data_IF_363853183784
#
_entry.id   IF_363853183784
#
_cell.length_a   1.000
_cell.length_b   1.000
_cell.length_c   1.000
_cell.angle_alpha   90.00
_cell.angle_beta   90.00
_cell.angle_gamma   90.00
#
_symmetry.space_group_name_H-M   'P 1'
#
loop_
_entity.id
_entity.type
_entity.pdbx_description
1 polymer ?
#
# COMPACT_ATOMS: atom_id res chain seq x y z
N UNK A 1 30.04 -36.79 54.48
CA UNK A 1 30.12 -35.64 53.69
C UNK A 1 29.48 -35.75 52.02
N UNK A 2 28.15 -36.36 52.07
CA UNK A 2 27.64 -36.55 50.89
C UNK A 2 26.13 -35.61 51.30
N UNK A 3 25.67 -35.06 52.28
CA UNK A 3 24.24 -34.77 52.66
C UNK A 3 24.50 -32.76 52.31
N UNK A 4 25.57 -32.61 52.32
CA UNK A 4 25.83 -30.56 51.89
C UNK A 4 26.42 -30.33 50.53
N UNK A 5 26.47 -32.02 49.63
CA UNK A 5 27.50 -31.60 48.25
C UNK A 5 25.47 -31.76 47.41
N UNK A 6 24.84 -32.17 48.22
CA UNK A 6 23.27 -32.16 47.40
C UNK A 6 22.81 -30.58 47.54
N UNK A 7 23.20 -29.82 48.69
CA UNK A 7 22.10 -28.51 48.97
C UNK A 7 22.52 -27.65 47.87
N UNK A 8 24.13 -27.40 47.76
CA UNK A 8 24.90 -26.51 47.21
C UNK A 8 24.20 -26.30 45.09
N UNK A 9 24.14 -28.19 44.76
CA UNK A 9 23.50 -28.37 43.67
C UNK A 9 22.04 -27.58 43.09
N UNK A 10 21.23 -27.57 44.21
CA UNK A 10 19.84 -27.07 43.63
C UNK A 10 19.77 -26.01 43.94
N UNK A 11 20.91 -24.84 44.74
CA UNK A 11 20.61 -23.38 44.83
C UNK A 11 21.31 -23.25 43.39
N UNK A 12 21.95 -23.51 42.69
CA UNK A 12 22.43 -23.48 41.52
C UNK A 12 21.67 -23.37 39.90
N UNK A 13 20.10 -23.69 40.28
CA UNK A 13 19.30 -23.99 39.52
C UNK A 13 18.21 -22.55 39.63
N UNK A 14 19.04 -21.93 40.38
CA UNK A 14 17.62 -20.72 41.05
C UNK A 14 17.79 -19.28 40.00
N UNK A 15 19.47 -19.27 39.49
CA UNK A 15 19.52 -17.95 39.34
C UNK A 15 19.66 -17.55 37.61
N UNK A 16 19.15 -18.78 36.60
CA UNK A 16 18.83 -18.77 35.52
C UNK A 16 17.69 -17.91 35.10
N UNK A 17 17.45 -16.97 36.32
CA UNK A 17 15.68 -15.66 35.45
C UNK A 17 16.21 -14.63 35.61
N UNK A 18 16.96 -14.50 34.26
CA UNK A 18 17.21 -12.89 34.27
C UNK A 18 15.82 -12.74 32.67
N UNK A 19 15.43 -11.63 33.64
CA UNK A 19 14.13 -11.20 32.10
C UNK A 19 14.68 -10.88 30.93
N UNK A 20 15.20 -11.73 29.89
CA UNK A 20 15.22 -11.30 28.54
C UNK A 20 13.67 -11.15 28.15
N UNK A 21 13.20 -9.77 28.17
CA UNK A 21 11.80 -9.36 27.09
C UNK A 21 12.47 -9.59 25.94
N UNK A 22 11.42 -9.89 25.25
CA UNK A 22 11.09 -9.48 23.79
C UNK A 22 12.07 -10.26 22.80
N UNK A 23 12.11 -11.40 22.48
CA UNK A 23 12.81 -12.15 21.26
C UNK A 23 11.54 -13.65 21.67
N UNK A 24 10.99 -14.02 20.45
CA UNK A 24 10.47 -14.88 20.12
C UNK A 24 8.90 -15.66 20.51
N UNK A 25 7.87 -14.47 19.92
CA UNK A 25 6.97 -15.21 19.84
C UNK A 25 6.85 -15.25 18.08
N UNK A 26 7.80 -16.26 17.43
CA UNK A 26 7.36 -16.07 15.69
C UNK A 26 6.29 -17.15 15.39
N UNK A 27 5.22 -16.29 14.96
CA UNK A 27 4.27 -16.97 14.86
C UNK A 27 4.25 -17.83 13.91
N UNK A 28 3.46 -19.97 13.93
CA UNK A 28 4.12 -20.72 13.72
C UNK A 28 3.41 -20.73 11.93
N UNK A 29 4.84 -20.60 10.84
CA UNK A 29 4.76 -20.59 9.61
C UNK A 29 4.86 -18.74 9.06
N UNK A 30 5.24 -18.12 9.77
CA UNK A 30 5.97 -17.33 9.00
C UNK A 30 7.14 -16.64 8.57
N UNK A 31 7.17 -16.54 7.42
CA UNK A 31 8.41 -16.58 6.55
C UNK A 31 9.63 -15.13 7.33
N UNK A 32 10.29 -15.37 7.35
CA UNK A 32 11.25 -14.49 7.67
C UNK A 32 12.51 -14.22 5.91
N UNK A 33 12.37 -13.13 6.00
CA UNK A 33 13.06 -12.54 4.88
C UNK A 33 14.36 -11.60 5.09
N UNK A 34 15.41 -12.00 4.69
CA UNK A 34 16.44 -10.94 5.23
C UNK A 34 17.09 -10.44 3.84
N UNK A 35 17.19 -9.07 4.38
CA UNK A 35 16.85 -7.94 2.77
C UNK A 35 18.57 -7.67 2.90
N UNK A 36 19.33 -7.88 1.84
CA UNK A 36 20.75 -7.56 1.59
C UNK A 36 20.89 -5.76 1.71
N UNK A 37 22.04 -5.66 2.42
CA UNK A 37 22.35 -4.45 2.54
C UNK A 37 22.86 -3.52 1.25
N UNK A 38 23.44 -4.21 0.28
CA UNK A 38 23.60 -4.12 -0.98
C UNK A 38 23.18 -3.98 -1.75
N UNK A 39 23.20 -3.52 -3.09
CA UNK A 39 22.49 -4.06 -4.40
C UNK A 39 23.11 -4.21 -5.46
N UNK A 40 22.83 -5.02 -6.44
CA UNK A 40 22.90 -5.02 -7.85
C UNK A 40 22.06 -4.03 -9.12
N UNK A 41 22.66 -2.84 -8.80
CA UNK A 41 22.32 -1.93 -10.25
C UNK A 41 20.78 -2.29 -9.95
N UNK A 42 20.64 -1.61 -11.33
CA UNK A 42 19.10 -1.58 -11.68
C UNK A 42 18.36 -2.89 -12.60
N UNK A 43 17.23 -3.29 -12.23
CA UNK A 43 16.53 -4.38 -12.53
C UNK A 43 15.96 -4.72 -14.32
N UNK A 44 16.02 -5.56 -14.67
CA UNK A 44 15.02 -6.01 -15.56
C UNK A 44 13.73 -6.78 -15.70
N UNK A 45 12.80 -6.01 -16.24
CA UNK A 45 11.77 -6.53 -15.71
C UNK A 45 10.96 -8.13 -16.36
N UNK A 46 12.11 -8.33 -17.52
CA UNK A 46 12.10 -9.05 -18.39
C UNK A 46 12.26 -10.58 -17.62
N UNK A 47 12.89 -10.40 -16.45
CA UNK A 47 13.70 -11.87 -15.56
C UNK A 47 12.38 -12.45 -14.84
N UNK A 48 11.53 -11.64 -14.38
CA UNK A 48 10.09 -11.86 -14.02
C UNK A 48 8.78 -11.40 -14.27
N UNK A 49 8.41 -11.45 -15.37
CA UNK A 49 7.60 -11.12 -15.70
C UNK A 49 7.68 -11.15 -16.86
N UNK A 50 6.33 -12.13 -17.95
CA UNK A 50 6.62 -12.37 -19.58
C UNK A 50 6.03 -11.09 -20.19
N UNK A 51 5.11 -10.09 -20.00
CA UNK A 51 4.66 -9.43 -20.77
C UNK A 51 4.21 -8.31 -20.15
N UNK A 52 4.53 -6.83 -20.97
CA UNK A 52 4.16 -5.46 -20.50
C UNK A 52 2.96 -4.78 -21.39
N UNK A 53 2.73 -3.99 -20.48
CA UNK A 53 1.55 -2.87 -21.58
C UNK A 53 1.93 -1.64 -21.22
N UNK A 54 2.15 -0.65 -22.01
CA UNK A 54 2.74 0.65 -21.98
C UNK A 54 1.90 1.57 -22.16
N UNK A 55 0.66 2.33 -21.47
CA UNK A 55 -0.22 3.19 -21.90
C UNK A 55 -0.16 4.51 -21.21
N UNK A 56 0.20 5.58 -22.49
CA UNK A 56 0.44 7.06 -21.75
C UNK A 56 -1.26 7.46 -22.05
N UNK A 57 -1.63 8.28 -20.12
CA UNK A 57 -2.49 8.84 -20.51
C UNK A 57 -2.80 9.84 -21.05
N UNK A 58 -4.46 9.73 -21.90
CA UNK A 58 -4.22 11.02 -22.87
C UNK A 58 -4.11 12.33 -21.93
N UNK A 59 -3.96 14.15 -21.95
CA UNK A 59 -3.56 14.99 -21.67
C UNK A 59 -4.21 16.22 -21.99
N UNK A 60 -5.72 16.16 -21.56
CA UNK A 60 -6.16 17.55 -22.21
C UNK A 60 -6.62 18.26 -20.84
N UNK A 61 -7.49 19.30 -21.15
CA UNK A 61 -8.03 20.48 -19.97
C UNK A 61 -8.80 19.50 -19.39
N UNK A 62 -9.35 18.78 -20.01
CA UNK A 62 -10.61 17.91 -19.36
C UNK A 62 -9.95 16.66 -18.21
N UNK A 63 -8.56 16.25 -18.68
CA UNK A 63 -8.45 15.25 -18.44
C UNK A 63 -6.85 14.93 -17.26
N UNK A 64 -7.03 16.11 -16.96
CA UNK A 64 -5.87 16.20 -16.33
C UNK A 64 -5.65 15.89 -14.46
N UNK A 65 -5.02 15.26 -14.47
CA UNK A 65 -4.20 14.58 -13.46
C UNK A 65 -3.96 15.39 -12.00
N UNK A 66 -4.24 15.57 -11.04
CA UNK A 66 -3.19 16.42 -10.25
C UNK A 66 -2.66 15.18 -9.01
N UNK A 67 -3.18 14.30 -8.45
CA UNK A 67 -2.53 13.21 -7.31
C UNK A 67 -3.76 11.93 -7.48
N UNK A 68 -2.89 10.87 -8.32
CA UNK A 68 -3.49 10.09 -7.93
C UNK A 68 -3.61 8.84 -6.49
N UNK A 69 -4.88 8.90 -6.72
CA UNK A 69 -4.97 7.76 -5.22
C UNK A 69 -5.07 6.66 -5.35
N UNK A 70 -5.80 6.12 -6.02
CA UNK A 70 -6.21 5.11 -6.51
C UNK A 70 -6.21 4.69 -8.09
N UNK A 71 -5.82 3.62 -8.85
CA UNK A 71 -6.33 3.40 -10.04
C UNK A 71 -6.93 1.93 -10.19
N UNK A 72 -7.92 2.13 -11.06
CA UNK A 72 -8.71 0.33 -10.92
C UNK A 72 -8.44 0.26 -12.70
N UNK A 73 -7.78 -0.88 -13.13
CA UNK A 73 -7.58 -1.15 -14.45
C UNK A 73 -8.54 -2.19 -15.13
N UNK A 74 -9.39 -2.38 -15.62
CA UNK A 74 -10.71 -3.01 -15.56
C UNK A 74 -10.08 -3.07 -17.54
N UNK A 75 -11.20 -4.18 -18.18
CA UNK A 75 -10.76 -4.75 -19.85
C UNK A 75 -11.27 -3.37 -20.36
N UNK A 76 -12.39 -2.50 -20.05
CA UNK A 76 -12.60 -1.81 -20.80
C UNK A 76 -12.02 0.07 -20.29
N UNK A 77 -11.45 -0.28 -18.86
CA UNK A 77 -11.76 1.06 -18.74
C UNK A 77 -10.84 1.06 -17.44
N UNK A 78 -9.57 2.31 -17.41
CA UNK A 78 -9.05 2.52 -16.90
C UNK A 78 -9.08 3.85 -15.79
N UNK A 79 -9.80 3.74 -14.39
CA UNK A 79 -10.86 4.62 -13.32
C UNK A 79 -9.05 5.06 -12.72
N UNK A 80 -9.40 6.33 -12.42
CA UNK A 80 -8.04 6.94 -12.23
C UNK A 80 -8.84 7.78 -11.08
N UNK A 81 -8.78 7.43 -9.63
CA UNK A 81 -9.35 8.43 -8.64
C UNK A 81 -8.42 9.92 -8.19
N UNK A 82 -8.42 10.92 -8.66
CA UNK A 82 -7.35 12.00 -8.76
C UNK A 82 -8.19 13.15 -6.93
N UNK A 83 -7.27 12.37 -5.96
CA UNK A 83 -8.29 12.86 -4.93
C UNK A 83 -8.12 14.88 -4.91
N UNK A 84 -6.52 15.05 -5.52
CA UNK A 84 -6.59 17.17 -5.68
C UNK A 84 -7.28 17.65 -6.83
N UNK A 85 -7.37 16.91 -7.26
CA UNK A 85 -8.40 17.26 -8.26
C UNK A 85 -9.97 17.24 -8.28
N UNK A 86 -10.14 16.60 -7.63
CA UNK A 86 -11.49 16.15 -6.65
C UNK A 86 -12.57 15.55 -8.06
N UNK A 87 -11.81 14.47 -8.98
CA UNK A 87 -12.03 13.83 -10.05
C UNK A 87 -12.15 12.39 -9.90
N UNK A 88 -12.98 11.79 -10.42
CA UNK A 88 -12.78 10.57 -10.78
C UNK A 88 -12.77 9.97 -12.35
N UNK A 89 -11.59 10.08 -13.00
CA UNK A 89 -11.09 9.82 -14.64
C UNK A 89 -11.33 8.57 -14.70
N UNK A 90 -12.56 8.49 -16.20
CA UNK A 90 -12.10 7.31 -16.71
C UNK A 90 -11.66 7.45 -18.35
N UNK A 91 -10.56 6.51 -18.46
CA UNK A 91 -9.83 6.31 -19.94
C UNK A 91 -10.38 5.07 -20.62
N UNK A 92 -10.27 4.57 -21.88
CA UNK A 92 -10.46 3.77 -22.43
C UNK A 92 -8.93 2.41 -21.88
N UNK A 93 -8.66 1.75 -22.41
CA UNK A 93 -7.74 0.49 -22.27
C UNK A 93 -6.61 0.99 -22.76
N UNK A 94 -6.65 1.79 -23.72
CA UNK A 94 -5.04 2.40 -24.90
C UNK A 94 -5.03 4.17 -23.96
N UNK A 95 -5.34 4.45 -22.76
CA UNK A 95 -5.44 6.06 -21.94
C UNK A 95 -6.07 6.78 -23.02
N UNK A 96 -7.05 6.79 -23.57
CA UNK A 96 -7.68 7.66 -24.54
C UNK A 96 -9.00 8.29 -23.06
N UNK A 97 -9.00 9.46 -23.32
CA UNK A 97 -9.86 10.04 -21.87
C UNK A 97 -11.42 9.81 -22.35
N UNK A 98 -12.29 9.18 -21.66
CA UNK A 98 -13.56 9.33 -22.18
C UNK A 98 -14.78 10.33 -21.42
N UNK A 99 -14.59 10.29 -19.81
CA UNK A 99 -15.76 10.96 -19.16
C UNK A 99 -14.55 11.08 -17.51
N UNK A 100 -15.68 11.91 -16.86
CA UNK A 100 -15.00 11.92 -15.29
C UNK A 100 -16.54 12.04 -14.86
N UNK A 101 -16.07 11.53 -12.85
CA UNK A 101 -16.99 11.76 -12.07
C UNK A 101 -16.60 13.40 -11.55
N UNK A 102 -17.28 14.58 -11.42
CA UNK A 102 -16.38 15.56 -11.15
C UNK A 102 -17.03 15.50 -9.00
N UNK A 103 -16.49 16.59 -8.51
CA UNK A 103 -17.03 16.76 -7.14
C UNK A 103 -17.45 18.09 -7.14
N UNK A 104 -18.97 17.97 -6.99
CA UNK A 104 -19.55 19.37 -8.09
C UNK A 104 -21.00 19.83 -6.84
N UNK A 105 -20.95 19.12 -5.61
CA UNK A 105 -21.84 19.53 -5.17
C UNK A 105 -22.76 18.49 -3.63
N UNK A 106 -23.84 19.34 -3.19
CA UNK A 106 -24.77 18.31 -1.80
C UNK A 106 -25.79 17.78 -2.70
N UNK A 107 -26.30 17.98 -4.52
CA UNK A 107 -27.01 17.12 -5.20
C UNK A 107 -27.31 15.84 -5.16
N UNK A 108 -28.22 15.00 -5.52
CA UNK A 108 -27.78 13.52 -5.05
C UNK A 108 -27.35 13.18 -6.72
N UNK A 109 -26.10 12.55 -6.47
CA UNK A 109 -25.15 12.16 -6.92
C UNK A 109 -24.28 12.63 -7.30
N UNK A 110 -23.83 13.98 -6.73
CA UNK A 110 -22.38 14.92 -6.79
C UNK A 110 -21.64 14.56 -5.33
N UNK A 111 -20.51 14.17 -5.88
CA UNK A 111 -19.42 14.27 -4.72
C UNK A 111 -19.18 15.79 -3.96
N UNK A 112 -18.81 15.34 -2.67
CA UNK A 112 -18.59 16.21 -1.67
C UNK A 112 -17.30 16.26 -0.84
N UNK A 113 -16.91 14.88 -0.22
CA UNK A 113 -15.72 14.73 0.02
C UNK A 113 -15.43 13.07 -0.33
N UNK A 114 -15.21 12.82 -1.51
CA UNK A 114 -14.75 11.63 -1.51
C UNK A 114 -13.53 11.19 -1.03
N UNK A 115 -13.21 9.76 -0.12
CA UNK A 115 -12.35 9.73 0.23
C UNK A 115 -11.87 8.11 -0.29
N UNK A 116 -12.67 6.90 -1.24
CA UNK A 116 -11.99 6.27 -1.46
C UNK A 116 -13.12 5.29 -2.93
N UNK A 117 -12.42 5.06 -3.56
CA UNK A 117 -13.21 3.90 -4.42
C UNK A 117 -13.31 2.19 -4.78
N UNK A 118 -14.29 1.89 -5.41
CA UNK A 118 -13.94 0.16 -5.56
C UNK A 118 -15.04 0.26 -6.65
N UNK A 119 -14.63 -0.67 -7.30
CA UNK A 119 -15.38 -1.87 -8.46
C UNK A 119 -16.56 -2.75 -8.45
N UNK A 120 -17.38 -2.92 -8.43
CA UNK A 120 -17.63 -4.30 -9.04
C UNK A 120 -18.34 -4.74 -10.23
N UNK A 121 -17.41 -5.06 -10.81
CA UNK A 121 -16.89 -5.98 -12.26
C UNK A 121 -17.97 -6.45 -12.77
N UNK A 122 -18.54 -7.15 -11.60
CA UNK A 122 -20.04 -8.25 -11.86
C UNK A 122 -21.23 -7.50 -12.49
N UNK A 123 -21.33 -6.38 -11.47
CA UNK A 123 -22.88 -5.61 -11.47
C UNK A 123 -22.36 -4.00 -12.81
N UNK A 124 -20.94 -3.84 -12.89
CA UNK A 124 -20.80 -2.82 -13.73
C UNK A 124 -21.09 -1.27 -13.27
N UNK A 125 -20.92 -1.33 -12.12
CA UNK A 125 -20.77 -0.34 -10.54
C UNK A 125 -19.32 -0.25 -10.08
N UNK A 126 -19.61 1.63 -9.63
CA UNK A 126 -18.55 2.16 -9.23
C UNK A 126 -19.01 2.36 -7.68
N UNK A 127 -18.26 2.05 -6.58
CA UNK A 127 -18.84 2.83 -5.70
C UNK A 127 -17.91 3.64 -4.84
N UNK A 128 -18.06 4.40 -4.49
CA UNK A 128 -17.54 5.63 -3.78
C UNK A 128 -17.73 5.96 -2.43
N UNK A 129 -17.02 6.02 -1.48
CA UNK A 129 -17.18 6.21 0.01
C UNK A 129 -17.17 7.78 -0.55
N UNK A 130 -17.99 8.89 -0.10
CA UNK A 130 -17.62 9.87 0.15
C UNK A 130 -18.17 10.25 2.18
N UNK A 131 -17.18 10.88 2.59
CA UNK A 131 -17.16 11.42 3.91
C UNK A 131 -18.61 11.94 4.58
N UNK A 132 -18.80 13.33 3.66
CA UNK A 132 -20.11 14.16 3.42
C UNK A 132 -21.40 13.60 2.94
N UNK A 133 -21.47 12.80 1.79
CA UNK A 133 -22.56 12.29 1.09
C UNK A 133 -22.72 10.25 1.60
N UNK A 134 -21.86 10.32 2.14
CA UNK A 134 -22.10 8.36 2.37
C UNK A 134 -21.30 7.78 1.34
N UNK A 135 -22.37 6.66 0.97
CA UNK A 135 -22.44 5.56 -0.31
C UNK A 135 -22.67 6.05 -1.48
N UNK A 136 -22.33 6.34 -2.23
CA UNK A 136 -22.33 6.39 -3.85
C UNK A 136 -22.45 5.42 -4.48
N UNK A 137 -23.19 4.94 -5.37
CA UNK A 137 -23.15 4.43 -6.43
C UNK A 137 -23.40 4.86 -7.97
N UNK A 138 -22.23 4.46 -9.03
CA UNK A 138 -22.24 4.76 -10.36
C UNK A 138 -22.29 4.12 -11.16
N UNK A 139 -22.78 3.85 -12.01
CA UNK A 139 -22.39 2.99 -13.78
C UNK A 139 -21.07 3.23 -13.88
N UNK A 140 -20.83 2.34 -15.20
CA UNK A 140 -18.76 2.55 -15.41
C UNK A 140 -19.39 3.75 -16.64
N UNK A 141 -20.38 4.60 -16.72
CA UNK A 141 -20.71 5.32 -17.80
C UNK A 141 -20.53 6.85 -17.02
N UNK A 142 -20.45 6.96 -15.67
CA UNK A 142 -20.33 7.81 -14.76
C UNK A 142 -21.98 8.37 -14.50
N UNK A 143 -22.83 7.62 -14.52
CA UNK A 143 -24.36 7.97 -14.39
C UNK A 143 -24.50 7.50 -12.89
N UNK A 144 -25.25 8.82 -11.84
CA UNK A 144 -25.69 8.28 -10.47
C UNK A 144 -26.40 6.42 -10.28
N UNK A 145 -26.62 5.77 -9.42
CA UNK A 145 -27.50 4.55 -9.50
C UNK A 145 -28.04 5.31 -8.13
N UNK A 146 -27.50 4.53 -6.99
CA UNK A 146 -28.02 5.52 -5.80
C UNK A 146 -27.02 6.07 -4.92
N UNK A 147 -27.56 6.19 -3.28
CA UNK A 147 -26.95 6.89 -2.26
C UNK A 147 -27.49 6.14 -1.06
N UNK A 148 -26.48 6.14 -0.29
CA UNK A 148 -26.81 5.28 0.83
C UNK A 148 -26.24 6.93 2.03
N UNK A 149 -26.45 7.42 2.56
CA UNK A 149 -26.37 9.11 3.60
C UNK A 149 -25.75 8.05 5.06
N UNK A 150 -26.36 7.85 5.87
CA UNK A 150 -26.23 7.37 7.34
C UNK A 150 -25.28 6.29 6.97
N UNK A 151 -24.41 5.95 6.66
CA UNK A 151 -23.18 4.73 6.30
C UNK A 151 -22.38 5.46 7.76
N UNK A 152 -22.29 3.81 8.71
CA UNK A 152 -21.15 4.07 9.91
C UNK A 152 -21.74 4.72 10.95
N UNK A 153 -23.15 5.32 10.77
CA UNK A 153 -24.63 5.71 11.67
C UNK A 153 -24.31 4.79 13.15
N UNK A 154 -24.24 5.10 14.07
CA UNK A 154 -24.47 4.12 15.43
C UNK A 154 -23.59 3.11 15.69
N UNK A 155 -22.45 2.77 14.52
CA UNK A 155 -21.07 2.25 15.03
C UNK A 155 -20.05 2.65 15.67
N UNK A 156 -20.19 1.86 17.02
CA UNK A 156 -19.82 2.35 17.96
C UNK A 156 -18.34 2.96 18.82
N UNK A 157 -18.05 2.33 17.36
CA UNK A 157 -16.31 3.14 17.30
C UNK A 157 -16.52 4.64 17.13
N UNK A 158 -16.93 5.97 17.72
CA UNK A 158 -16.49 7.47 17.78
C UNK A 158 -17.35 7.92 16.62
N UNK A 159 -17.56 9.30 17.22
CA UNK A 159 -18.15 9.68 16.02
C UNK A 159 -17.38 10.45 14.22
N UNK A 160 -16.25 9.79 14.40
CA UNK A 160 -15.70 9.64 12.82
C UNK A 160 -14.95 8.19 12.18
N UNK A 161 -16.03 7.16 11.50
CA UNK A 161 -15.61 6.23 10.92
C UNK A 161 -14.62 6.42 9.64
N UNK A 162 -13.41 7.28 10.10
CA UNK A 162 -12.52 7.72 9.08
C UNK A 162 -11.77 6.60 8.41
N UNK A 163 -12.51 5.96 6.86
CA UNK A 163 -11.98 5.30 6.43
C UNK A 163 -11.03 5.82 5.39
N UNK A 164 -9.84 4.89 5.61
CA UNK A 164 -8.85 6.07 4.79
C UNK A 164 -8.54 4.88 3.04
N UNK A 165 -9.18 4.05 3.19
CA UNK A 165 -9.28 2.62 2.33
C UNK A 165 -10.41 1.53 2.16
N UNK A 166 -10.61 0.91 1.47
CA UNK A 166 -11.16 -0.43 1.30
C UNK A 166 -11.21 -0.94 0.08
N UNK A 167 -11.46 -1.86 0.62
CA UNK A 167 -11.29 -3.25 -0.83
C UNK A 167 -12.69 -4.20 -0.48
N UNK A 168 -13.69 -4.49 -2.06
CA UNK A 168 -14.15 -5.38 -1.53
C UNK A 168 -14.15 -7.31 -1.79
N UNK A 169 -14.78 -7.47 -0.65
CA UNK A 169 -14.41 -9.10 -0.30
C UNK A 169 -15.67 -9.77 -1.32
N UNK A 170 -16.94 -9.76 -1.16
CA UNK A 170 -18.39 -10.15 -1.54
C UNK A 170 -19.06 -8.89 -2.15
N UNK A 171 -20.73 -8.92 -2.40
CA UNK A 171 -21.75 -8.45 -2.31
C UNK A 171 -22.08 -6.81 -1.56
N UNK A 172 -21.93 -7.42 0.03
CA UNK A 172 -21.91 -6.46 0.47
C UNK A 172 -20.97 -6.49 1.74
N UNK A 173 -19.74 -7.33 1.88
CA UNK A 173 -18.66 -7.09 2.58
C UNK A 173 -17.70 -6.55 1.90
N UNK A 174 -16.74 -5.65 3.22
CA UNK A 174 -15.23 -5.25 2.27
C UNK A 174 -14.60 -4.57 3.56
N UNK A 175 -13.29 -4.83 3.00
CA UNK A 175 -12.02 -5.05 4.39
C UNK A 175 -11.99 -3.15 4.44
N UNK A 176 -12.22 -2.69 5.47
CA UNK A 176 -11.69 -1.59 5.61
C UNK A 176 -10.42 -1.25 6.30
N UNK A 177 -9.65 -0.34 5.93
CA UNK A 177 -8.86 0.29 6.60
C UNK A 177 -8.79 1.56 7.40
N UNK A 178 -8.75 1.81 8.34
CA UNK A 178 -9.24 3.09 9.30
C UNK A 178 -8.32 3.80 9.52
N UNK A 179 -8.22 5.70 9.44
CA UNK A 179 -7.13 6.14 9.74
C UNK A 179 -7.48 6.44 11.17
N UNK A 180 -6.63 6.76 11.70
CA UNK A 180 -6.71 7.29 13.15
C UNK A 180 -7.34 8.46 13.79
N UNK A 181 -8.44 8.16 14.41
CA UNK A 181 -8.55 9.28 14.36
C UNK A 181 -8.09 10.39 15.34
N UNK A 182 -7.97 11.95 14.55
CA UNK A 182 -7.06 13.15 15.06
C UNK A 182 -7.91 13.05 16.52
N UNK A 183 -7.32 14.18 17.34
CA UNK A 183 -7.35 14.64 18.59
C UNK A 183 -9.10 14.56 19.44
N UNK A 184 -9.40 14.06 19.90
CA UNK A 184 -10.43 13.37 20.57
C UNK A 184 -11.28 12.09 20.51
N UNK A 185 -10.86 11.36 19.45
CA UNK A 185 -11.41 9.71 19.36
C UNK A 185 -11.06 8.75 20.69
N UNK A 186 -11.95 7.70 21.23
CA UNK A 186 -11.52 6.73 22.15
C UNK A 186 -10.56 5.90 21.53
N UNK A 187 -9.07 6.69 21.93
CA UNK A 187 -7.65 5.82 20.93
C UNK A 187 -7.31 4.60 22.27
N UNK A 188 -8.07 4.10 22.73
CA UNK A 188 -7.74 3.05 23.90
C UNK A 188 -8.60 1.26 23.29
N UNK A 189 -8.98 1.64 22.58
CA UNK A 189 -9.79 0.71 21.58
C UNK A 189 -9.72 0.22 20.24
N UNK A 190 -9.34 1.39 19.86
CA UNK A 190 -9.44 1.57 18.08
C UNK A 190 -8.75 0.35 17.67
N UNK A 191 -9.24 -0.56 16.20
CA UNK A 191 -8.55 -1.42 15.70
C UNK A 191 -8.29 -0.64 14.30
N UNK A 192 -7.26 -0.97 13.28
CA UNK A 192 -6.82 -0.65 12.50
C UNK A 192 -7.73 -1.14 11.30
N UNK A 193 -7.65 -2.72 11.30
CA UNK A 193 -8.76 -2.99 10.60
C UNK A 193 -9.62 -3.33 10.62
N UNK A 194 -11.17 -3.60 9.75
CA UNK A 194 -12.36 -4.00 9.68
C UNK A 194 -12.92 -4.98 8.83
N UNK A 195 -13.53 -5.67 8.94
CA UNK A 195 -14.55 -6.36 8.03
C UNK A 195 -16.02 -6.13 8.10
N UNK A 196 -16.50 -6.34 7.76
CA UNK A 196 -18.29 -5.72 7.66
C UNK A 196 -19.12 -5.05 6.31
N UNK A 197 -19.95 -4.31 6.57
CA UNK A 197 -20.35 -3.59 5.75
C UNK A 197 -20.53 -2.34 6.43
N UNK A 198 -21.24 -1.09 5.02
CA UNK A 198 -21.36 0.10 5.66
C UNK A 198 -21.94 0.70 6.34
N UNK A 199 -22.77 -0.56 7.37
CA UNK A 199 -23.65 -0.19 8.67
C UNK A 199 -23.68 -1.33 9.49
N UNK A 200 -22.63 -2.13 9.26
CA UNK A 200 -21.88 -3.49 10.23
C UNK A 200 -21.17 -4.03 10.49
N UNK A 201 -19.84 -3.14 11.39
CA UNK A 201 -18.66 -4.61 11.25
C UNK A 201 -18.96 -5.79 11.98
N UNK A 202 -18.55 -6.36 11.53
CA UNK A 202 -18.21 -7.96 12.17
C UNK A 202 -17.06 -8.20 12.76
N UNK A 203 -15.87 -8.01 12.31
CA UNK A 203 -14.33 -8.44 12.34
C UNK A 203 -13.73 -7.13 12.83
N UNK A 204 -12.92 -7.45 13.47
CA UNK A 204 -11.82 -6.31 13.50
C UNK A 204 -10.55 -6.81 13.87
N UNK A 205 -9.36 -6.08 13.58
CA UNK A 205 -7.63 -7.03 13.63
C UNK A 205 -6.91 -5.45 13.72
N UNK A 206 -5.77 -6.03 14.78
CA UNK A 206 -4.86 -5.40 14.99
C UNK A 206 -4.92 -3.84 15.44
N UNK A 207 -4.93 -3.79 17.03
CA UNK A 207 -4.30 -2.69 17.33
C UNK A 207 -3.85 -1.79 17.54
N UNK A 208 -4.70 -0.10 17.18
CA UNK A 208 -3.81 0.86 17.64
C UNK A 208 -2.95 1.00 18.86
N UNK A 209 -1.34 0.66 18.88
CA UNK A 209 -0.68 0.80 20.12
C UNK A 209 -0.54 2.31 20.73
N UNK A 210 -0.88 2.71 21.74
CA UNK A 210 -0.53 4.13 22.61
C UNK A 210 -0.23 4.90 22.00
N UNK A 211 1.09 4.40 21.67
CA UNK A 211 2.51 5.08 22.11
C UNK A 211 3.17 5.16 20.45
N UNK A 212 2.66 5.02 19.48
CA UNK A 212 2.58 5.26 18.17
C UNK A 212 1.93 6.40 17.44
N UNK A 213 1.86 7.28 18.48
CA UNK A 213 0.76 8.07 18.28
C UNK A 213 1.10 9.54 18.03
N UNK A 214 1.68 9.20 15.78
CA UNK A 214 1.94 10.44 14.96
C UNK A 214 0.73 10.44 14.43
N UNK A 215 0.51 11.63 14.00
CA UNK A 215 -0.93 11.76 12.76
C UNK A 215 0.02 11.74 11.19
N UNK A 216 -0.05 10.67 11.16
CA UNK A 216 1.04 10.43 9.65
C UNK A 216 -0.21 10.89 8.87
N UNK A 217 -0.39 11.99 8.24
CA UNK A 217 -1.21 12.14 7.17
C UNK A 217 0.00 11.50 5.88
N UNK A 218 0.07 9.81 6.07
CA UNK A 218 0.96 9.96 4.85
C UNK A 218 0.13 9.75 3.52
N UNK A 219 1.59 9.97 2.52
CA UNK A 219 1.17 10.34 1.17
C UNK A 219 0.82 8.62 0.45
N UNK A 220 0.92 7.76 1.27
CA UNK A 220 0.43 6.70 0.81
C UNK A 220 -0.99 6.05 1.28
N UNK A 221 -1.86 6.07 0.36
CA UNK A 221 -3.18 6.08 0.48
C UNK A 221 -3.58 4.17 0.22
N UNK A 222 -2.83 3.34 -0.28
CA UNK A 222 -2.69 2.03 -0.50
C UNK A 222 -2.16 1.49 0.46
N UNK A 223 -2.90 0.52 0.89
CA UNK A 223 -2.21 -0.64 2.22
C UNK A 223 -2.88 -2.05 1.92
N UNK A 224 -3.45 -2.21 0.69
CA UNK A 224 -3.89 -3.78 0.45
C UNK A 224 -3.67 -3.68 -1.48
N UNK A 225 -3.20 -5.50 -1.10
CA UNK A 225 -2.88 -6.06 -2.72
C UNK A 225 -3.80 -7.42 -2.53
N UNK A 226 -4.47 -7.44 -3.60
CA UNK A 226 -5.40 -8.82 -3.68
C UNK A 226 -4.51 -10.27 -3.76
N UNK A 227 -4.50 -11.22 -3.35
CA UNK A 227 -3.84 -12.01 -3.08
C UNK A 227 -4.46 -13.34 -3.03
N UNK A 228 -4.84 -14.39 -3.45
CA UNK A 228 -5.58 -15.47 -3.59
C UNK A 228 -7.48 -14.82 -2.90
N UNK A 229 -7.90 -15.40 -1.84
CA UNK A 229 -9.24 -15.48 -1.94
C UNK A 229 -9.49 -13.87 -1.18
N UNK A 230 -8.01 -13.28 -0.71
CA UNK A 230 -8.03 -12.33 -0.39
C UNK A 230 -6.88 -10.68 -0.17
N UNK A 231 -6.66 -10.41 0.70
CA UNK A 231 -5.84 -9.41 0.61
C UNK A 231 -4.63 -9.19 1.58
N UNK A 232 -3.34 -9.12 1.25
CA UNK A 232 -2.06 -8.83 1.32
C UNK A 232 -2.12 -7.38 2.28
N UNK A 233 -1.87 -6.91 3.70
CA UNK A 233 -1.91 -5.53 4.12
C UNK A 233 -0.10 -5.46 4.93
N UNK A 234 0.22 -4.07 4.84
CA UNK A 234 1.46 -4.01 5.31
C UNK A 234 1.03 -2.43 5.78
N UNK A 235 2.22 -1.97 6.45
CA UNK A 235 2.41 -0.64 6.87
C UNK A 235 3.56 -0.15 6.87
N UNK A 236 4.16 1.44 6.50
CA UNK A 236 5.22 2.38 6.46
C UNK A 236 5.98 1.94 8.06
N UNK A 237 5.68 1.41 8.53
CA UNK A 237 6.43 1.02 9.65
C UNK A 237 6.65 -0.02 10.55
N UNK A 238 6.19 -0.88 9.60
CA UNK A 238 6.03 -2.13 10.37
C UNK A 238 6.96 -3.36 8.97
N UNK A 239 7.47 -3.90 9.71
CA UNK A 239 8.91 -5.01 9.21
C UNK A 239 7.62 -6.17 8.97
N UNK A 240 6.25 -6.18 9.43
CA UNK A 240 5.73 -7.42 9.27
C UNK A 240 4.92 -7.09 7.90
N UNK A 241 4.16 -8.33 7.35
CA UNK A 241 3.33 -8.62 6.03
C UNK A 241 2.36 -9.18 6.84
N UNK A 242 1.18 -8.96 6.64
CA UNK A 242 -0.52 -9.53 6.84
C UNK A 242 -0.52 -9.90 5.63
N UNK A 243 -1.85 -10.94 5.50
CA UNK A 243 -2.98 -11.53 5.12
C UNK A 243 -4.14 -11.25 5.52
N UNK A 244 -4.85 -10.70 4.92
CA UNK A 244 -6.43 -11.36 5.50
C UNK A 244 -7.38 -12.51 4.58
N UNK A 245 -7.68 -13.15 5.38
CA UNK A 245 -8.68 -14.17 4.34
C UNK A 245 -10.06 -13.10 4.58
N UNK A 246 -10.48 -12.84 3.34
CA UNK A 246 -11.85 -12.29 3.89
C UNK A 246 -13.21 -13.09 4.08
N UNK A 247 -13.05 -14.25 3.16
CA UNK A 247 -14.26 -15.16 3.47
C UNK A 247 -14.29 -15.47 4.99
N UNK A 248 -12.64 -16.09 5.52
CA UNK A 248 -13.25 -16.84 6.85
C UNK A 248 -12.57 -15.85 7.78
N UNK A 249 -12.51 -14.83 7.09
CA UNK A 249 -12.25 -13.46 8.32
C UNK A 249 -10.99 -13.91 9.29
N UNK A 250 -10.18 -13.59 8.75
CA UNK A 250 -8.43 -14.22 9.77
C UNK A 250 -7.78 -13.13 9.15
N UNK A 251 -6.77 -13.17 9.96
CA UNK A 251 -5.35 -12.39 9.63
C UNK A 251 -4.53 -13.44 10.04
N UNK A 252 -3.12 -13.42 8.96
CA UNK A 252 -1.91 -14.26 9.60
C UNK A 252 -0.90 -12.97 9.10
N UNK A 253 -0.23 -13.09 10.03
CA UNK A 253 1.23 -13.01 9.80
C UNK A 253 2.01 -13.81 8.87
N UNK A 254 2.16 -13.28 7.86
CA UNK A 254 2.72 -13.72 6.54
C UNK A 254 4.36 -14.08 6.49
N UNK A 255 5.12 -13.04 6.10
CA UNK A 255 6.38 -12.11 6.13
C UNK A 255 6.71 -11.45 7.00
N UNK A 256 8.25 -11.72 7.78
CA UNK A 256 9.04 -10.63 8.24
C UNK A 256 10.01 -10.12 7.40
N UNK A 257 10.09 -8.82 7.26
CA UNK A 257 11.24 -8.65 6.55
C UNK A 257 12.52 -8.08 7.32
N UNK A 258 13.71 -9.02 7.62
CA UNK A 258 14.64 -8.50 8.27
C UNK A 258 15.62 -7.46 7.43
N UNK A 259 15.54 -6.46 8.01
CA UNK A 259 16.79 -5.67 7.59
C UNK A 259 18.13 -5.27 8.22
N UNK A 260 18.28 -6.27 9.06
CA UNK A 260 19.29 -6.31 9.84
C UNK A 260 19.96 -5.76 10.59
N UNK A 261 21.00 -4.46 10.68
CA UNK A 261 21.78 -3.49 11.53
C UNK A 261 20.93 -2.23 10.50
N UNK A 262 20.57 -2.24 9.33
CA UNK A 262 19.50 -1.19 9.44
C UNK A 262 17.91 -1.20 9.69
N UNK A 263 17.55 -1.89 9.82
CA UNK A 263 15.60 -2.47 10.83
C UNK A 263 15.91 -0.63 11.50
N UNK A 264 14.86 -0.68 10.86
CA UNK A 264 14.01 0.93 11.88
C UNK A 264 13.40 -0.08 13.42
N UNK A 265 12.76 -1.29 13.27
CA UNK A 265 12.37 -1.36 14.32
C UNK A 265 12.86 -0.84 16.29
N UNK A 266 14.62 -0.69 16.36
CA UNK A 266 15.20 -0.33 17.30
C UNK A 266 14.48 1.23 17.65
N UNK A 267 14.02 2.06 16.02
CA UNK A 267 13.73 3.63 16.41
C UNK A 267 12.40 3.89 16.36
N UNK A 268 11.18 2.73 16.61
CA UNK A 268 10.08 2.87 17.28
C UNK A 268 9.96 3.46 18.34
N UNK A 269 10.22 3.82 19.33
CA UNK A 269 9.77 4.88 20.54
C UNK A 269 9.47 6.09 19.88
N UNK A 270 8.24 6.24 20.28
CA UNK A 270 7.24 7.09 20.85
C UNK A 270 7.27 8.75 20.16
N UNK A 271 7.89 8.88 18.60
CA UNK A 271 8.39 10.14 18.27
C UNK A 271 7.93 10.31 17.00
N UNK A 272 7.03 11.44 16.99
CA UNK A 272 6.83 12.39 15.62
C UNK A 272 7.03 12.27 14.15
N UNK A 273 6.50 11.53 13.20
CA UNK A 273 7.27 11.56 11.97
C UNK A 273 8.50 12.83 12.03
N UNK A 274 8.17 13.76 12.12
CA UNK A 274 9.15 14.69 11.73
C UNK A 274 10.41 14.98 12.56
N UNK A 275 10.04 14.28 13.75
CA UNK A 275 11.36 14.33 14.88
C UNK A 275 12.02 12.83 14.62
N UNK A 276 11.17 11.72 14.20
CA UNK A 276 12.32 10.54 13.73
C UNK A 276 12.57 11.21 12.36
N UNK A 277 12.17 11.57 11.14
CA UNK A 277 13.39 11.84 10.68
C UNK A 277 14.52 13.14 10.70
N UNK A 278 13.95 14.08 11.69
CA UNK A 278 15.08 14.87 12.34
C UNK A 278 16.08 13.98 12.93
N UNK A 279 15.70 12.77 13.80
CA UNK A 279 16.65 12.49 14.37
C UNK A 279 17.46 11.02 13.23
N UNK A 280 16.69 10.71 12.48
CA UNK A 280 17.82 9.89 11.13
C UNK A 280 18.20 10.75 10.87
N UNK A 281 18.07 12.15 10.07
CA UNK A 281 19.24 12.83 9.76
C UNK A 281 20.34 13.59 10.25
N UNK A 282 20.39 13.93 11.46
CA UNK A 282 21.22 13.94 12.71
C UNK A 282 22.21 12.92 12.84
N UNK A 283 21.72 11.52 12.73
CA UNK A 283 22.91 10.76 13.21
C UNK A 283 23.56 9.90 12.03
N UNK A 284 23.43 10.10 10.93
CA UNK A 284 23.95 9.85 9.85
C UNK A 284 23.90 8.22 9.36
N UNK A 285 23.01 7.60 10.49
CA UNK A 285 22.80 5.94 10.08
C UNK A 285 21.98 5.54 9.21
N UNK A 286 22.21 4.77 7.95
CA UNK A 286 21.69 4.17 7.13
C UNK A 286 20.74 3.18 8.09
N UNK A 287 19.28 3.62 8.11
CA UNK A 287 17.99 2.65 7.56
C UNK A 287 17.05 2.74 6.92
N UNK A 288 17.02 1.30 6.60
CA UNK A 288 15.69 0.36 5.70
C UNK A 288 14.68 0.11 6.23
N UNK A 289 13.33 0.15 5.24
CA UNK A 289 12.16 -0.01 6.23
C UNK A 289 11.23 0.35 5.29
N UNK A 290 10.17 0.75 5.73
CA UNK A 290 9.32 1.13 4.98
C UNK A 290 8.78 0.60 3.89
N UNK A 291 8.10 -0.27 3.72
CA UNK A 291 7.73 -1.59 2.63
C UNK A 291 6.23 -0.57 2.03
N UNK A 292 6.64 0.36 0.82
CA UNK A 292 5.66 1.29 0.43
C UNK A 292 4.43 0.57 -0.17
N UNK A 293 4.67 -0.42 -1.24
CA UNK A 293 3.67 -1.00 -1.70
C UNK A 293 4.69 -2.68 -1.92
N UNK A 294 3.33 -3.62 -2.16
CA UNK A 294 3.89 -4.80 -2.07
C UNK A 294 3.17 -5.84 -2.92
N UNK A 295 2.88 -6.52 -3.56
CA UNK A 295 2.65 -7.31 -4.01
C UNK A 295 2.93 -8.97 -3.95
N UNK A 296 1.81 -9.91 -4.30
CA UNK A 296 2.39 -11.70 -3.83
C UNK A 296 1.97 -12.08 -5.85
N UNK A 297 2.64 -12.93 -5.75
CA UNK A 297 2.59 -13.77 -7.05
C UNK A 297 2.48 -15.20 -6.42
N UNK A 298 1.97 -16.35 -7.30
CA UNK A 298 2.41 -17.35 -6.89
C UNK A 298 3.52 -18.51 -6.18
N UNK A 299 4.52 -17.70 -7.13
CA UNK A 299 5.88 -17.71 -7.12
C UNK A 299 6.81 -17.34 -6.73
N UNK A 300 6.84 -15.80 -6.12
CA UNK A 300 7.25 -15.10 -5.71
C UNK A 300 6.87 -13.71 -4.88
N UNK A 301 7.40 -12.92 -4.26
CA UNK A 301 6.91 -11.58 -3.72
C UNK A 301 7.76 -10.14 -4.73
N UNK A 302 6.59 -9.12 -5.11
CA UNK A 302 7.77 -8.14 -5.20
C UNK A 302 7.55 -7.22 -4.48
N UNK A 303 8.35 -6.05 -3.52
CA UNK A 303 7.61 -4.90 -2.89
C UNK A 303 9.10 -3.71 -2.95
N UNK A 304 9.11 -3.06 -3.27
CA UNK A 304 9.85 -1.53 -2.66
C UNK A 304 9.58 -1.44 -1.61
N UNK A 305 10.84 -0.56 -0.66
CA UNK A 305 11.03 -0.47 0.65
C UNK A 305 12.00 1.32 0.29
N UNK A 306 11.86 1.84 1.62
CA UNK A 306 13.15 3.20 1.41
C UNK A 306 14.38 2.36 2.21
N UNK A 307 15.27 2.40 1.31
CA UNK A 307 16.54 1.92 1.95
C UNK A 307 17.37 2.93 2.19
N UNK A 308 17.09 4.44 2.55
CA UNK A 308 18.29 5.16 3.22
C UNK A 308 17.44 6.83 3.35
N UNK A 309 17.10 7.03 4.22
CA UNK A 309 16.36 8.03 4.70
C UNK A 309 17.23 9.39 5.02
N UNK A 310 18.32 8.89 5.13
CA UNK A 310 19.44 10.18 5.53
C UNK A 310 19.34 10.71 4.30
N UNK A 311 19.23 12.79 4.53
CA UNK A 311 19.01 13.49 3.60
C UNK A 311 17.78 13.70 3.14
N UNK A 312 17.18 14.86 2.79
CA UNK A 312 15.54 15.05 2.58
C UNK A 312 15.17 14.43 1.23
N UNK A 313 15.98 13.39 0.60
CA UNK A 313 15.40 12.71 -0.20
C UNK A 313 16.03 11.19 -0.15
N UNK A 314 14.44 10.52 0.41
CA UNK A 314 14.25 9.09 0.85
C UNK A 314 14.71 7.90 -0.36
N UNK A 315 15.61 7.66 -0.24
CA UNK A 315 15.90 6.39 -1.70
C UNK A 315 15.35 5.45 -1.52
N UNK A 316 14.45 4.93 -2.78
CA UNK A 316 13.40 3.38 -2.93
C UNK A 316 14.23 2.55 -3.49
N UNK A 317 14.36 1.55 -2.78
CA UNK A 317 14.74 0.06 -3.65
C UNK A 317 13.36 -0.94 -3.75
N UNK A 318 13.56 -1.67 -4.34
CA UNK A 318 13.11 -2.69 -4.84
C UNK A 318 13.69 -4.27 -4.82
N UNK A 319 12.44 -5.00 -4.36
CA UNK A 319 12.96 -6.17 -4.34
C UNK A 319 12.27 -7.89 -4.67
N UNK A 320 12.29 -8.36 -5.43
CA UNK A 320 11.71 -9.81 -6.00
C UNK A 320 12.72 -10.94 -4.89
N UNK A 321 11.69 -11.45 -3.66
CA UNK A 321 11.69 -12.47 -3.25
C UNK A 321 11.05 -13.83 -3.87
N UNK A 322 12.30 -14.93 -4.28
CA UNK A 322 11.24 -16.14 -5.08
C UNK A 322 10.98 -17.22 -4.13
N UNK A 323 10.16 -17.62 -3.62
CA UNK A 323 9.43 -18.54 -2.63
C UNK A 323 10.27 -19.81 -2.92
N UNK A 324 10.36 -20.35 -4.15
CA UNK A 324 10.77 -21.65 -4.17
C UNK A 324 12.04 -21.70 -3.95
N UNK A 325 13.14 -21.07 -4.25
CA UNK A 325 14.71 -20.77 -3.99
C UNK A 325 15.15 -20.12 -2.58
N UNK A 326 14.01 -19.69 -1.83
CA UNK A 326 14.04 -18.79 -0.65
C UNK A 326 15.12 -17.64 -1.18
N UNK A 327 15.11 -17.42 -2.14
CA UNK A 327 16.41 -16.20 -3.09
C UNK A 327 15.44 -14.90 -2.83
N UNK A 328 16.05 -13.77 -2.48
CA UNK A 328 16.10 -12.31 -3.11
C UNK A 328 16.65 -11.20 -3.70
N UNK A 329 16.43 -10.69 -4.68
CA UNK A 329 17.35 -9.86 -5.59
C UNK A 329 17.23 -8.48 -5.05
N UNK A 330 17.75 -7.69 -5.11
CA UNK A 330 17.51 -6.06 -4.66
C UNK A 330 18.12 -5.09 -5.75
N UNK A 331 16.86 -4.20 -6.23
CA UNK A 331 17.66 -3.64 -7.00
C UNK A 331 17.28 -2.08 -7.06
N UNK A 332 17.38 -1.08 -8.01
CA UNK A 332 17.58 0.48 -7.52
C UNK A 332 16.33 1.05 -9.02
N UNK A 333 16.23 0.34 -9.66
CA UNK A 333 14.54 0.73 -10.32
C UNK A 333 14.60 -0.49 -11.43
N UNK A 334 13.40 0.30 -11.95
CA UNK A 334 12.77 -0.81 -13.17
C UNK A 334 13.24 -0.87 -14.60
N UNK A 335 13.48 -1.94 -15.32
CA UNK A 335 14.23 -1.75 -16.77
C UNK A 335 13.51 -2.07 -17.51
N UNK A 336 12.93 -1.90 -18.83
CA UNK A 336 12.60 -2.71 -19.55
C UNK A 336 12.82 -2.47 -21.09
N UNK A 337 14.16 -3.21 -21.24
CA UNK A 337 15.56 -2.96 -22.00
C UNK A 337 14.90 -2.74 -23.70
N UNK A 338 13.84 -3.56 -23.89
CA UNK A 338 13.68 -3.66 -25.24
C UNK A 338 12.72 -2.19 -25.49
N UNK A 339 12.22 -1.44 -24.69
CA UNK A 339 11.78 -0.33 -24.67
C UNK A 339 12.51 1.19 -24.19
N UNK A 340 13.59 0.78 -23.73
CA UNK A 340 14.54 1.65 -23.48
C UNK A 340 13.84 2.35 -21.94
N UNK A 341 12.78 2.17 -21.48
CA UNK A 341 12.16 2.42 -20.49
C UNK A 341 12.44 2.31 -18.58
N UNK A 342 12.77 3.45 -18.00
CA UNK A 342 13.38 2.88 -16.87
C UNK A 342 12.54 3.88 -15.72
N UNK A 343 11.93 3.23 -14.66
CA UNK A 343 10.95 4.08 -13.58
C UNK A 343 12.04 3.72 -12.09
N UNK A 344 11.62 4.94 -11.35
CA UNK A 344 11.50 3.96 -9.95
C UNK A 344 10.79 4.04 -9.14
N UNK A 345 9.18 4.64 -9.74
CA UNK A 345 8.18 4.64 -8.75
C UNK A 345 7.25 3.52 -9.67
N UNK A 346 6.62 2.75 -8.26
CA UNK A 346 5.27 1.77 -8.41
C UNK A 346 4.03 2.10 -7.29
N UNK A 347 3.45 2.28 -8.36
CA UNK A 347 1.93 1.93 -7.15
C UNK A 347 1.04 0.76 -7.72
N UNK A 348 1.56 0.21 -6.84
CA UNK A 348 0.81 -1.36 -7.07
C UNK A 348 -0.52 -1.20 -6.32
N UNK A 349 -1.41 -0.85 -7.09
CA UNK A 349 -2.94 -1.82 -6.43
C UNK A 349 -2.94 -2.35 -8.12
N UNK A 350 -3.22 -4.12 -7.70
CA UNK A 350 -3.61 -5.06 -8.77
C UNK A 350 -4.22 -5.48 -8.08
N UNK A 351 -5.04 -6.32 -8.85
CA UNK A 351 -6.01 -7.54 -9.33
C UNK A 351 -5.35 -8.44 -9.77
N UNK A 352 -4.93 -9.77 -9.01
CA UNK A 352 -4.70 -11.05 -9.51
C UNK A 352 -2.72 -10.82 -9.78
N UNK A 353 -2.71 -11.06 -10.96
CA UNK A 353 -1.57 -11.94 -11.62
C UNK A 353 -0.93 -10.45 -12.50
N UNK A 354 -1.09 -9.24 -11.89
CA UNK A 354 -0.40 -8.01 -12.83
C UNK A 354 0.45 -7.21 -11.64
N UNK A 355 1.31 -6.41 -12.24
CA UNK A 355 1.62 -5.23 -11.25
C UNK A 355 1.34 -3.87 -11.98
N UNK A 356 1.00 -2.98 -11.62
CA UNK A 356 1.18 -1.86 -12.02
C UNK A 356 1.64 -0.92 -11.78
N UNK A 357 2.37 0.19 -12.36
CA UNK A 357 3.41 1.18 -12.33
C UNK A 357 2.73 2.56 -12.84
N UNK A 358 2.79 3.56 -12.12
CA UNK A 358 2.40 4.70 -12.54
C UNK A 358 3.90 6.04 -12.94
N UNK A 359 3.96 6.31 -14.02
CA UNK A 359 5.34 6.75 -14.72
C UNK A 359 4.98 7.95 -14.48
N UNK A 360 5.20 9.10 -14.10
CA UNK A 360 5.40 10.38 -13.77
C UNK A 360 6.23 10.83 -15.57
N UNK A 361 6.08 11.62 -16.27
CA UNK A 361 6.85 12.14 -17.56
C UNK A 361 8.01 12.99 -17.07
N UNK A 362 7.71 13.82 -16.10
CA UNK A 362 9.12 14.41 -15.56
C UNK A 362 9.92 13.80 -15.37
N UNK A 363 9.75 12.52 -14.54
CA UNK A 363 10.79 11.67 -14.42
C UNK A 363 11.51 10.78 -15.27
N UNK A 364 10.84 10.64 -16.19
CA UNK A 364 11.47 10.02 -17.54
C UNK A 364 12.46 11.33 -18.37
N UNK A 365 11.92 12.20 -18.14
CA UNK A 365 12.75 13.48 -19.03
C UNK A 365 13.96 13.82 -17.85
N UNK A 366 13.91 13.36 -16.39
CA UNK A 366 15.25 13.51 -15.75
C UNK A 366 16.40 12.38 -15.59
N UNK A 367 15.65 11.11 -16.38
CA UNK A 367 16.52 9.55 -16.73
C UNK A 367 17.00 9.86 -17.66
N UNK A 368 18.53 9.25 -17.72
CA UNK A 368 19.36 9.39 -18.90
C UNK A 368 18.70 8.17 -19.85
N UNK A 369 18.35 6.75 -19.07
CA UNK A 369 18.16 5.36 -19.43
C UNK A 369 16.54 5.29 -20.13
N UNK A 370 15.69 6.42 -20.37
CA UNK A 370 14.70 6.65 -20.55
C UNK A 370 14.67 7.46 -21.98
N UNK A 371 15.97 7.85 -22.63
CA UNK A 371 15.85 8.79 -23.73
C UNK A 371 15.34 7.98 -24.97
N UNK A 372 15.64 6.73 -25.41
CA UNK A 372 15.19 5.83 -26.22
C UNK A 372 13.89 5.75 -26.12
N UNK A 373 13.29 5.53 -25.06
CA UNK A 373 11.74 5.60 -25.16
C UNK A 373 10.79 7.13 -25.44
N UNK A 374 11.68 8.07 -24.88
CA UNK A 374 10.91 9.42 -25.35
C UNK A 374 11.15 9.73 -26.97
N UNK A 375 12.17 9.26 -27.80
CA UNK A 375 12.62 9.19 -29.13
C UNK A 375 11.25 8.45 -30.08
N UNK A 376 10.52 7.35 -29.16
CA UNK A 376 9.60 6.64 -29.75
C UNK A 376 7.77 7.28 -29.16
N UNK A 377 8.27 8.60 -28.23
CA UNK A 377 6.62 8.74 -27.90
C UNK A 377 6.74 10.33 -28.01
N UNK A 378 7.40 10.89 -29.63
CA UNK A 378 7.93 12.24 -29.45
C UNK A 378 6.66 13.24 -28.86
N UNK A 379 5.37 12.93 -28.66
CA UNK A 379 4.60 14.24 -28.51
C UNK A 379 4.00 14.07 -26.69
N UNK A 380 4.98 12.88 -26.03
CA UNK A 380 4.93 13.21 -24.64
C UNK A 380 5.99 14.63 -24.27
N UNK A 381 5.01 15.18 -23.17
CA UNK A 381 5.51 16.06 -22.66
C UNK A 381 5.96 16.20 -20.98
N UNK A 382 6.81 16.90 -20.39
CA UNK A 382 6.77 16.55 -18.96
C UNK A 382 5.02 16.66 -18.10
N UNK A 383 4.87 17.88 -18.54
CA UNK A 383 3.71 17.91 -17.84
C UNK A 383 2.37 17.10 -18.21
N UNK A 384 2.80 16.02 -18.93
CA UNK A 384 1.49 14.82 -19.15
C UNK A 384 1.42 14.51 -18.23
N UNK A 385 -0.27 13.95 -17.94
CA UNK A 385 -0.60 12.72 -17.65
C UNK A 385 0.08 11.43 -17.40
N UNK A 386 0.40 10.63 -16.04
CA UNK A 386 1.12 9.43 -16.10
C UNK A 386 1.23 8.88 -17.68
N UNK A 387 2.11 8.01 -17.71
CA UNK A 387 2.49 6.74 -18.06
C UNK A 387 1.65 5.46 -17.44
N UNK A 388 1.16 5.02 -17.93
CA UNK A 388 1.08 3.38 -16.64
C UNK A 388 1.80 2.48 -17.58
N UNK A 389 2.38 1.57 -16.70
CA UNK A 389 3.52 0.04 -17.10
C UNK A 389 2.33 -1.16 -16.55
N UNK A 390 2.30 -1.68 -17.55
CA UNK A 390 1.22 -2.86 -16.49
C UNK A 390 2.48 -4.13 -17.00
N UNK A 391 2.96 -4.50 -15.44
CA UNK A 391 3.55 -5.91 -15.88
C UNK A 391 2.82 -7.25 -15.73
N UNK A 392 2.64 -8.39 -16.62
CA UNK A 392 2.06 -9.19 -16.64
C UNK A 392 2.84 -10.47 -16.73
N UNK A 393 2.40 -11.61 -15.78
CA UNK A 393 3.48 -12.96 -15.71
C UNK A 393 3.00 -13.48 -16.99
#
# INVERSE_FOLDING_TARGET
MKFILNLFILILMCIACESNSDMENKDPGMISISIPAETDGSWNAMEYFSDYQIIPLETTDASLIRRIKKVIVLKEYIIVFDSSGGKIHFFGPQGKYLHSIDVSGDGPGELLGPQDISVNPKEGALLVYDDKNGLITYDLNGQFLTQEKDVFDGVVTTNFFDVLCFERISDRTFLFRREVPGNGGDHQNGKKLYIGDFHLMTDSFLNYSLDNYTNHNTVYTNYFSAYEQGFNYWEIFNDTLYHVDGEKKTLKRKYYLDFGKRSMADLLPHSPLNELLGYLNKNGTKHSGMPRHFVEFEDKLFFNYTYDLTNNNPQVKFAVYAKESERINVFDGIHLPDEGLSFKELQFKITGDKALAVVNPIDLFENENSRTFLENYPDLQQSDNPVLVILSR
#
